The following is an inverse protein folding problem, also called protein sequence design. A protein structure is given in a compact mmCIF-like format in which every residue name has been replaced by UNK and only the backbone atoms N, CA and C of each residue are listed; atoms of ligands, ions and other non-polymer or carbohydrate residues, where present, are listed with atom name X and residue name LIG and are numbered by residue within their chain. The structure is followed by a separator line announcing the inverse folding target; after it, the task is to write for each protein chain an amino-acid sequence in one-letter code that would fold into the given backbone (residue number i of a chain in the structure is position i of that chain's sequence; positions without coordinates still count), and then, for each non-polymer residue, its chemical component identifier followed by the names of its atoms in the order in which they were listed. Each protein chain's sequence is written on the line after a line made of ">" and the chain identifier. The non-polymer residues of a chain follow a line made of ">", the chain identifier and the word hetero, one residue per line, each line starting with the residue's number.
data_IF_472472628917
#
_entry.id   IF_472472628917
#
_cell.length_a   1.000
_cell.length_b   1.000
_cell.length_c   1.000
_cell.angle_alpha   90.00
_cell.angle_beta   90.00
_cell.angle_gamma   90.00
#
_symmetry.space_group_name_H-M   'P 1'
#
loop_
_entity.id
_entity.type
_entity.pdbx_description
1 polymer ?
#
# COMPACT_ATOMS: atom_id res chain seq x y z
N UNK A 1 34.42 4.47 -51.19
CA UNK A 1 35.43 5.35 -51.54
C UNK A 1 35.55 4.65 -52.95
N UNK A 2 36.12 5.77 -53.97
CA UNK A 2 36.54 5.32 -55.23
C UNK A 2 38.11 4.78 -55.24
N UNK A 3 38.68 5.68 -54.17
CA UNK A 3 39.81 5.69 -54.12
C UNK A 3 40.87 4.64 -53.62
N UNK A 4 39.91 4.12 -52.21
CA UNK A 4 40.01 3.19 -51.65
C UNK A 4 39.55 2.26 -51.45
N UNK A 5 38.40 2.00 -52.55
CA UNK A 5 37.76 0.71 -52.42
C UNK A 5 36.84 0.47 -51.25
N UNK A 6 37.34 1.43 -49.86
CA UNK A 6 36.56 1.19 -48.78
C UNK A 6 35.01 1.91 -48.89
N UNK A 7 33.98 0.77 -48.60
CA UNK A 7 32.61 1.24 -48.72
C UNK A 7 32.09 1.61 -47.37
N UNK A 8 31.40 2.76 -47.02
CA UNK A 8 30.98 3.18 -45.50
C UNK A 8 29.22 3.14 -45.78
N UNK A 9 28.77 2.06 -44.95
CA UNK A 9 27.22 2.21 -44.89
C UNK A 9 27.17 3.42 -43.98
N UNK A 10 26.56 4.28 -44.03
CA UNK A 10 26.10 5.26 -42.70
C UNK A 10 24.56 5.02 -42.61
N UNK A 11 24.52 4.74 -41.38
CA UNK A 11 23.17 4.33 -40.85
C UNK A 11 23.11 5.49 -39.43
N UNK A 12 22.18 6.49 -39.33
CA UNK A 12 22.16 7.18 -38.70
C UNK A 12 22.02 6.39 -37.06
N UNK A 13 21.29 5.36 -37.14
CA UNK A 13 20.75 4.72 -35.63
C UNK A 13 20.73 3.00 -36.36
N UNK A 14 20.81 2.31 -35.17
CA UNK A 14 20.63 0.91 -35.06
C UNK A 14 19.19 0.20 -35.64
N UNK A 15 19.11 -0.41 -36.26
CA UNK A 15 17.77 -1.24 -36.64
C UNK A 15 17.10 -2.48 -35.58
N UNK A 16 16.11 -2.51 -34.78
CA UNK A 16 15.71 -3.43 -34.22
C UNK A 16 14.81 -4.19 -35.28
N UNK A 17 15.01 -5.27 -36.07
CA UNK A 17 14.88 -5.72 -37.22
C UNK A 17 13.94 -4.93 -38.08
N UNK A 18 13.19 -3.97 -38.62
CA UNK A 18 13.03 -3.11 -39.54
C UNK A 18 12.49 -1.91 -39.23
N UNK A 19 12.45 -1.99 -37.91
CA UNK A 19 12.70 -0.72 -37.20
C UNK A 19 13.67 -0.06 -36.76
N UNK A 20 13.37 1.25 -36.86
CA UNK A 20 14.87 2.37 -36.34
C UNK A 20 14.79 2.53 -34.79
N UNK A 21 15.70 2.15 -34.35
CA UNK A 21 16.18 2.15 -32.62
C UNK A 21 15.04 3.48 -31.82
N UNK A 22 15.67 4.76 -32.58
CA UNK A 22 15.03 5.69 -32.12
C UNK A 22 13.19 5.82 -32.32
N UNK A 23 12.59 5.09 -33.44
CA UNK A 23 11.03 5.51 -33.08
C UNK A 23 10.40 4.33 -31.75
N UNK A 24 11.41 3.45 -31.53
CA UNK A 24 11.02 2.14 -30.31
C UNK A 24 11.00 3.32 -28.93
N UNK A 25 12.37 3.94 -29.32
CA UNK A 25 12.83 4.98 -28.06
C UNK A 25 11.90 5.91 -27.67
N UNK A 26 11.43 6.46 -29.09
CA UNK A 26 10.41 7.68 -28.63
C UNK A 26 8.70 6.99 -28.85
N UNK A 27 8.66 5.85 -29.11
CA UNK A 27 7.58 5.31 -28.22
C UNK A 27 7.58 5.09 -27.08
N UNK A 28 8.71 4.58 -26.13
CA UNK A 28 8.97 4.45 -24.78
C UNK A 28 8.80 5.43 -24.34
N UNK A 29 9.74 6.65 -24.62
CA UNK A 29 9.08 8.30 -23.97
C UNK A 29 7.69 8.24 -23.64
N UNK A 30 7.18 8.07 -25.10
CA UNK A 30 5.30 8.45 -25.01
C UNK A 30 5.30 7.76 -23.76
N UNK A 31 5.62 6.41 -23.50
CA UNK A 31 5.08 5.69 -22.38
C UNK A 31 5.26 5.68 -21.06
N UNK A 32 6.22 6.35 -20.98
CA UNK A 32 6.85 6.47 -19.72
C UNK A 32 6.87 7.78 -19.03
N UNK A 33 6.94 9.38 -19.71
CA UNK A 33 7.10 10.18 -19.85
C UNK A 33 6.07 11.43 -20.01
N UNK A 34 4.72 11.13 -20.53
CA UNK A 34 3.83 12.11 -21.30
C UNK A 34 3.94 12.56 -22.17
N UNK A 35 5.24 13.06 -22.56
CA UNK A 35 5.91 13.74 -23.43
C UNK A 35 5.46 14.39 -25.02
N UNK A 36 4.10 14.06 -25.49
CA UNK A 36 3.65 13.82 -26.52
C UNK A 36 3.54 15.37 -27.16
N UNK A 37 3.04 15.99 -25.81
CA UNK A 37 2.70 17.86 -25.76
C UNK A 37 4.10 18.38 -26.41
N UNK A 38 5.42 18.15 -25.74
CA UNK A 38 6.98 18.81 -26.29
C UNK A 38 6.51 18.18 -27.58
N UNK A 39 6.82 17.14 -27.89
CA UNK A 39 7.12 16.98 -29.52
C UNK A 39 6.72 17.64 -30.27
N UNK A 40 5.12 17.60 -30.41
CA UNK A 40 4.23 18.26 -30.81
C UNK A 40 4.54 19.93 -31.28
N UNK A 41 4.73 20.78 -30.43
CA UNK A 41 5.44 21.49 -30.26
C UNK A 41 6.33 21.76 -31.41
N UNK A 42 7.63 21.12 -30.73
CA UNK A 42 9.00 20.78 -31.41
C UNK A 42 8.83 20.64 -32.95
N UNK A 43 7.67 20.36 -33.23
CA UNK A 43 7.25 19.82 -34.57
C UNK A 43 7.96 18.28 -35.11
N UNK A 44 7.96 17.51 -33.99
CA UNK A 44 8.52 16.32 -33.94
C UNK A 44 7.89 15.43 -34.65
N UNK A 45 7.88 14.63 -35.79
CA UNK A 45 7.19 13.29 -35.93
C UNK A 45 7.13 12.26 -35.58
N UNK A 46 6.04 12.31 -34.96
CA UNK A 46 5.58 10.93 -33.90
C UNK A 46 5.40 9.84 -34.23
N UNK A 47 5.55 8.59 -33.62
CA UNK A 47 4.55 7.07 -34.83
C UNK A 47 3.24 7.35 -34.69
N UNK A 48 2.69 6.92 -35.61
CA UNK A 48 1.19 7.15 -35.60
C UNK A 48 0.84 5.75 -34.65
N UNK A 49 -0.52 5.68 -34.31
CA UNK A 49 -1.10 4.78 -33.39
C UNK A 49 -1.15 3.50 -33.48
N UNK A 50 -1.20 3.37 -34.76
CA UNK A 50 -0.95 2.03 -35.20
C UNK A 50 0.30 1.72 -35.09
N UNK A 51 1.21 2.18 -35.15
CA UNK A 51 2.89 2.01 -34.83
C UNK A 51 3.51 1.77 -33.54
N UNK A 52 2.68 2.71 -33.13
CA UNK A 52 3.12 3.10 -30.97
C UNK A 52 2.66 1.77 -30.75
N UNK A 53 1.52 1.01 -31.11
CA UNK A 53 0.54 -0.14 -30.61
C UNK A 53 1.43 -1.22 -30.61
N UNK A 54 1.74 -1.09 -32.07
CA UNK A 54 3.12 -2.35 -32.17
C UNK A 54 4.01 -2.90 -31.34
N UNK A 55 5.06 -1.04 -31.48
CA UNK A 55 5.74 -1.21 -30.59
C UNK A 55 5.82 -1.90 -29.45
N UNK A 56 4.55 -1.05 -28.36
CA UNK A 56 4.08 -1.14 -27.08
C UNK A 56 3.86 -2.85 -27.34
N UNK A 57 3.53 -3.65 -27.85
CA UNK A 57 2.97 -5.27 -27.99
C UNK A 57 4.05 -6.28 -28.61
N UNK A 58 4.97 -5.36 -29.47
CA UNK A 58 5.90 -6.70 -29.79
C UNK A 58 7.68 -6.38 -29.25
N UNK A 59 7.49 -5.06 -28.48
CA UNK A 59 8.79 -5.00 -28.27
C UNK A 59 8.71 -3.89 -26.40
N UNK A 60 8.39 -3.16 -26.37
CA UNK A 60 7.75 -2.49 -24.87
C UNK A 60 7.52 -3.00 -24.23
N UNK A 61 6.33 -3.79 -24.35
CA UNK A 61 5.60 -4.72 -23.13
C UNK A 61 6.38 -5.70 -22.56
N UNK A 62 6.96 -6.84 -23.87
CA UNK A 62 7.77 -7.32 -23.10
C UNK A 62 8.95 -7.22 -22.69
N UNK A 63 9.78 -6.09 -22.84
CA UNK A 63 10.60 -5.33 -22.60
C UNK A 63 10.50 -4.99 -21.26
N UNK A 64 9.42 -4.52 -20.83
CA UNK A 64 8.53 -4.08 -19.47
C UNK A 64 9.31 -5.18 -18.23
N UNK A 65 7.90 -6.34 -18.94
CA UNK A 65 7.70 -7.58 -18.28
C UNK A 65 9.00 -8.47 -18.07
N UNK A 66 9.74 -8.34 -19.19
CA UNK A 66 11.29 -9.49 -18.87
C UNK A 66 12.27 -8.22 -17.66
N UNK A 67 12.21 -6.84 -17.57
CA UNK A 67 12.74 -6.31 -16.50
C UNK A 67 12.01 -6.53 -14.96
N UNK A 68 10.84 -6.55 -14.84
CA UNK A 68 10.14 -6.82 -13.87
C UNK A 68 10.51 -8.17 -13.58
N UNK A 69 10.22 -9.25 -14.25
CA UNK A 69 10.03 -10.24 -13.93
C UNK A 69 11.49 -10.47 -12.95
N UNK A 70 13.17 -9.87 -13.30
CA UNK A 70 14.59 -10.13 -13.07
C UNK A 70 14.17 -9.28 -12.16
N UNK A 71 13.91 -8.50 -11.88
CA UNK A 71 13.95 -7.55 -10.70
C UNK A 71 13.02 -8.09 -9.34
N UNK A 72 11.80 -8.84 -9.67
CA UNK A 72 10.82 -9.60 -9.54
C UNK A 72 11.94 -10.96 -8.53
N UNK A 73 12.56 -11.59 -9.64
CA UNK A 73 13.55 -12.44 -8.93
C UNK A 73 14.34 -12.47 -8.57
N UNK A 74 15.09 -11.19 -8.47
CA UNK A 74 16.16 -10.68 -7.35
C UNK A 74 15.93 -10.36 -5.78
N UNK A 75 14.15 -9.32 -5.90
CA UNK A 75 13.88 -9.32 -4.97
C UNK A 75 13.67 -10.26 -4.20
N UNK A 76 12.72 -11.56 -4.46
CA UNK A 76 12.38 -12.89 -4.25
C UNK A 76 13.69 -13.78 -3.48
N UNK A 77 15.13 -13.49 -4.45
CA UNK A 77 16.19 -13.68 -3.49
C UNK A 77 16.61 -13.44 -2.81
N UNK A 78 16.53 -12.17 -2.11
CA UNK A 78 17.03 -11.60 -1.17
C UNK A 78 15.83 -11.76 -0.02
N UNK A 79 14.57 -11.72 0.43
CA UNK A 79 13.43 -12.28 1.04
C UNK A 79 14.19 -13.65 1.28
N UNK A 80 14.42 -14.38 0.35
CA UNK A 80 14.20 -15.99 0.53
C UNK A 80 15.46 -16.03 2.06
N UNK A 81 17.04 -14.73 1.46
CA UNK A 81 18.09 -15.35 1.94
C UNK A 81 18.15 -14.58 3.18
N UNK A 82 16.55 -13.43 3.84
CA UNK A 82 16.70 -12.77 4.79
C UNK A 82 16.11 -14.18 5.64
N UNK A 83 15.31 -15.11 5.50
CA UNK A 83 14.68 -16.44 6.39
C UNK A 83 13.90 -16.08 7.20
N UNK A 84 13.20 -14.25 7.06
CA UNK A 84 12.10 -13.34 7.41
C UNK A 84 10.48 -13.64 6.89
N UNK A 85 9.63 -13.71 7.44
CA UNK A 85 8.16 -13.79 7.04
C UNK A 85 7.68 -12.41 6.52
N UNK A 86 7.49 -12.32 5.63
CA UNK A 86 6.94 -10.95 4.97
C UNK A 86 5.78 -10.13 4.95
N UNK A 87 6.06 -9.00 5.65
CA UNK A 87 4.78 -8.25 6.22
C UNK A 87 4.48 -7.26 4.74
N UNK A 88 3.38 -7.48 4.50
CA UNK A 88 3.19 -6.75 3.19
C UNK A 88 1.92 -5.22 3.59
N UNK A 89 2.54 -4.05 3.18
CA UNK A 89 2.12 -2.66 3.46
C UNK A 89 1.69 -2.05 1.59
N UNK A 90 0.48 -2.21 2.03
CA UNK A 90 -0.42 -1.32 0.65
C UNK A 90 -0.18 -0.06 1.15
N UNK A 91 0.53 0.81 -0.37
CA UNK A 91 0.49 2.36 -0.27
C UNK A 91 -0.45 2.84 -0.71
N UNK A 92 -1.87 3.32 -0.40
CA UNK A 92 -2.41 3.95 -0.74
C UNK A 92 -2.42 5.15 -1.34
N UNK A 93 -2.51 5.50 -2.81
CA UNK A 93 -2.21 6.41 -3.43
C UNK A 93 -3.10 7.48 -3.40
N UNK A 94 -2.83 8.66 -3.03
CA UNK A 94 -3.07 9.76 -2.60
C UNK A 94 -2.75 10.85 -4.07
N UNK A 95 -3.54 10.32 -5.14
CA UNK A 95 -3.55 11.30 -6.46
C UNK A 95 -4.82 12.90 -5.83
N UNK A 96 -3.64 13.52 -5.86
CA UNK A 96 -4.39 15.08 -5.60
C UNK A 96 -4.77 15.39 -6.17
N UNK A 97 -6.34 16.04 -5.83
CA UNK A 97 -7.40 16.97 -6.62
C UNK A 97 -7.44 17.54 -7.47
N UNK A 98 -6.56 17.27 -8.69
CA UNK A 98 -7.01 18.18 -9.61
C UNK A 98 -7.39 17.68 -11.33
N UNK A 99 -8.68 17.84 -11.38
CA UNK A 99 -9.32 17.18 -12.39
C UNK A 99 -9.82 15.46 -11.89
N UNK A 100 -11.09 15.18 -11.50
CA UNK A 100 -11.82 14.21 -11.46
C UNK A 100 -11.62 12.71 -11.10
N UNK A 101 -11.17 12.35 -10.21
CA UNK A 101 -11.59 11.24 -9.47
C UNK A 101 -13.02 10.90 -8.95
N UNK A 102 -13.92 10.99 -9.19
CA UNK A 102 -15.03 11.09 -8.48
C UNK A 102 -15.65 9.90 -7.89
N UNK A 103 -14.90 8.94 -8.70
CA UNK A 103 -15.15 7.38 -8.43
C UNK A 103 -13.57 7.36 -8.55
N UNK A 104 -13.08 6.91 -7.44
CA UNK A 104 -11.60 6.09 -7.24
C UNK A 104 -12.51 4.46 -7.66
N UNK A 105 -11.99 3.83 -8.96
CA UNK A 105 -12.22 2.60 -9.20
C UNK A 105 -11.83 1.18 -8.35
N UNK A 106 -12.80 1.68 -7.31
CA UNK A 106 -12.83 0.22 -6.26
C UNK A 106 -14.27 -0.67 -6.29
N UNK A 107 -13.76 -1.50 -7.76
CA UNK A 107 -14.60 -2.34 -8.17
C UNK A 107 -14.36 -3.65 -7.89
N UNK A 108 -14.16 -4.77 -7.41
CA UNK A 108 -14.07 -6.13 -7.22
C UNK A 108 -12.59 -6.87 -7.69
N UNK A 109 -11.63 -6.09 -8.26
CA UNK A 109 -10.48 -6.43 -9.31
C UNK A 109 -9.70 -6.64 -7.78
N UNK A 110 -9.14 -5.62 -6.91
CA UNK A 110 -8.07 -5.52 -5.69
C UNK A 110 -8.60 -6.38 -4.73
N UNK A 111 -9.78 -7.59 -4.70
CA UNK A 111 -9.14 -8.85 -4.15
C UNK A 111 -8.99 -10.03 -4.51
N UNK A 112 -9.62 -9.88 -6.11
CA UNK A 112 -8.77 -11.08 -6.54
C UNK A 112 -7.20 -11.36 -7.35
N UNK A 113 -6.70 -9.60 -7.20
CA UNK A 113 -5.20 -8.87 -7.70
C UNK A 113 -4.56 -9.10 -6.16
N UNK A 114 -5.14 -9.66 -4.98
CA UNK A 114 -4.44 -9.38 -3.80
C UNK A 114 -3.91 -11.00 -3.46
N UNK A 115 -5.48 -12.05 -3.99
CA UNK A 115 -5.05 -13.08 -4.16
C UNK A 115 -4.45 -13.66 -4.87
N UNK A 116 -4.31 -13.37 -6.20
CA UNK A 116 -2.97 -14.08 -6.65
C UNK A 116 -1.65 -13.29 -6.57
N UNK A 117 -1.70 -12.20 -5.93
CA UNK A 117 -0.63 -11.91 -5.46
C UNK A 117 0.05 -12.43 -4.13
N UNK A 118 -0.67 -12.81 -3.40
CA UNK A 118 -0.57 -13.94 -1.96
C UNK A 118 -0.16 -15.10 -3.20
N UNK A 119 -1.08 -16.03 -3.57
CA UNK A 119 -0.67 -17.27 -4.43
C UNK A 119 0.86 -17.48 -4.98
N UNK A 120 1.01 -15.81 -5.99
CA UNK A 120 2.58 -16.10 -6.50
C UNK A 120 3.61 -15.97 -5.28
N UNK A 121 3.20 -15.19 -4.19
CA UNK A 121 4.05 -15.27 -2.99
C UNK A 121 4.19 -16.81 -2.31
N UNK A 122 2.88 -17.29 -2.48
CA UNK A 122 3.36 -18.71 -1.65
C UNK A 122 3.81 -19.54 -2.33
N UNK A 123 4.05 -19.76 -3.80
CA UNK A 123 4.69 -19.97 -5.03
C UNK A 123 5.96 -19.90 -5.53
N UNK A 124 6.42 -19.18 -4.25
CA UNK A 124 7.95 -18.69 -4.62
C UNK A 124 8.46 -18.88 -2.99
N UNK A 125 7.98 -19.82 -2.00
CA UNK A 125 8.26 -20.18 -1.09
C UNK A 125 8.21 -18.86 0.08
N UNK A 126 7.23 -17.79 -0.38
CA UNK A 126 7.42 -16.84 0.27
C UNK A 126 6.65 -16.49 1.45
N UNK A 127 6.25 -17.04 2.65
CA UNK A 127 5.85 -17.38 4.06
C UNK A 127 5.25 -15.75 4.13
N UNK A 128 3.77 -14.98 3.79
CA UNK A 128 3.31 -13.58 4.37
C UNK A 128 2.25 -14.12 5.64
N UNK A 129 3.17 -13.34 6.42
CA UNK A 129 2.31 -13.54 7.83
C UNK A 129 1.40 -12.27 8.45
N UNK A 130 1.35 -11.27 7.54
CA UNK A 130 0.46 -9.99 7.85
C UNK A 130 0.53 -9.06 6.62
N UNK A 131 -0.78 -8.95 6.24
CA UNK A 131 -1.06 -7.59 5.60
C UNK A 131 -1.93 -6.42 6.13
N UNK A 132 -1.43 -5.19 5.51
CA UNK A 132 -1.84 -4.32 6.09
C UNK A 132 -2.19 -2.49 4.97
N UNK A 133 -3.93 -3.38 4.71
CA UNK A 133 -4.06 -2.20 3.92
C UNK A 133 -4.99 -1.18 4.42
N UNK A 134 -5.77 -0.09 3.71
CA UNK A 134 -6.71 1.22 3.94
C UNK A 134 -7.55 0.34 2.85
N UNK A 135 -8.71 0.42 3.26
CA UNK A 135 -10.27 0.19 2.50
C UNK A 135 -11.09 1.26 3.09
N UNK A 136 -10.86 1.91 1.73
CA UNK A 136 -12.17 2.97 1.66
C UNK A 136 -14.12 2.54 1.66
N UNK A 137 -14.45 2.59 2.61
CA UNK A 137 -15.60 2.67 2.27
C UNK A 137 -15.83 4.05 1.69
N UNK A 138 -17.24 4.16 0.86
CA UNK A 138 -17.90 5.33 0.64
C UNK A 138 -19.35 5.76 1.10
N UNK A 139 -19.00 7.05 1.59
CA UNK A 139 -20.09 7.71 1.85
C UNK A 139 -19.76 9.30 2.48
N UNK A 140 -19.67 10.61 1.61
CA UNK A 140 -19.06 11.79 1.81
C UNK A 140 -19.28 12.77 2.85
N UNK A 141 -19.15 11.92 4.27
CA UNK A 141 -19.39 12.59 5.52
C UNK A 141 -18.03 12.15 6.28
N UNK A 142 -17.41 11.18 5.83
CA UNK A 142 -16.18 10.46 6.55
C UNK A 142 -15.00 11.08 6.13
N UNK A 143 -14.70 12.60 5.59
CA UNK A 143 -13.58 13.39 5.08
C UNK A 143 -12.47 13.26 6.19
N UNK A 144 -13.34 13.19 7.73
CA UNK A 144 -12.38 13.19 8.52
C UNK A 144 -12.46 11.99 9.02
N UNK A 145 -12.85 10.68 9.07
CA UNK A 145 -12.71 9.37 9.43
C UNK A 145 -11.91 8.71 8.24
N UNK A 146 -11.10 9.66 7.19
CA UNK A 146 -10.18 9.08 6.38
C UNK A 146 -8.87 8.62 6.90
N UNK A 147 -8.33 9.05 7.96
CA UNK A 147 -7.38 9.02 8.17
C UNK A 147 -6.51 7.64 8.89
N UNK A 148 -7.28 6.45 8.85
CA UNK A 148 -6.67 5.31 9.28
C UNK A 148 -7.87 4.09 8.99
N UNK A 149 -7.66 3.89 8.07
CA UNK A 149 -8.83 2.24 8.18
C UNK A 149 -7.76 1.12 7.69
N UNK A 150 -7.51 1.06 8.64
CA UNK A 150 -6.25 -0.13 8.91
C UNK A 150 -7.05 -1.77 9.00
N UNK A 151 -6.34 -2.24 8.10
CA UNK A 151 -7.23 -3.70 8.35
C UNK A 151 -5.96 -4.78 8.07
N UNK A 152 -6.03 -5.73 9.03
CA UNK A 152 -4.66 -7.04 9.46
C UNK A 152 -5.78 -7.91 9.02
N UNK A 153 -5.27 -7.95 7.59
CA UNK A 153 -5.98 -9.48 6.82
C UNK A 153 -4.69 -10.63 7.23
N UNK A 154 -5.79 -11.54 7.22
CA UNK A 154 -4.64 -13.20 7.51
C UNK A 154 -4.01 -13.75 6.24
N UNK A 155 -3.11 -13.92 5.82
CA UNK A 155 -2.71 -14.37 4.42
C UNK A 155 -3.96 -15.07 3.64
N UNK A 156 -4.82 -15.90 4.12
CA UNK A 156 -5.86 -15.95 3.42
C UNK A 156 -6.80 -15.18 2.80
N UNK A 157 -6.61 -14.39 3.63
CA UNK A 157 -7.94 -12.85 2.82
C UNK A 157 -8.93 -12.80 3.99
N UNK A 158 -8.94 -13.59 4.86
CA UNK A 158 -9.75 -13.40 5.90
C UNK A 158 -9.14 -12.34 7.00
N UNK A 159 -10.43 -11.51 7.30
CA UNK A 159 -10.20 -10.33 7.87
C UNK A 159 -10.02 -10.79 9.74
N UNK A 160 -8.80 -10.85 10.01
CA UNK A 160 -8.48 -11.09 11.56
C UNK A 160 -8.65 -9.65 12.52
N UNK A 161 -8.57 -8.59 12.27
CA UNK A 161 -9.43 -7.23 12.57
C UNK A 161 -9.87 -6.06 11.65
N UNK A 162 -10.72 -5.59 12.18
CA UNK A 162 -11.27 -4.26 11.28
C UNK A 162 -11.06 -3.05 12.46
N UNK A 163 -10.82 -2.01 12.33
CA UNK A 163 -10.33 -1.54 12.95
C UNK A 163 -11.60 -0.13 12.13
N UNK A 164 -12.41 -0.36 11.63
CA UNK A 164 -13.65 0.15 11.05
C UNK A 164 -14.55 0.65 12.21
N UNK A 165 -14.53 1.90 12.71
CA UNK A 165 -16.42 2.17 13.37
C UNK A 165 -16.01 1.88 14.88
N UNK A 166 -14.87 1.68 15.47
CA UNK A 166 -14.36 1.19 16.49
C UNK A 166 -15.52 2.16 17.89
N UNK A 167 -15.50 3.61 17.38
CA UNK A 167 -16.37 4.57 18.05
C UNK A 167 -17.88 3.88 18.09
N UNK A 168 -18.20 3.97 17.15
CA UNK A 168 -19.70 3.36 16.71
C UNK A 168 -19.96 2.29 17.38
N UNK A 169 -19.37 1.30 16.85
CA UNK A 169 -19.30 -0.25 17.93
C UNK A 169 -19.27 0.37 19.40
N UNK A 170 -18.43 1.13 20.21
CA UNK A 170 -18.27 1.16 21.31
C UNK A 170 -19.67 1.88 21.88
N UNK A 171 -19.98 2.94 20.94
CA UNK A 171 -21.03 3.78 21.03
C UNK A 171 -22.71 2.92 21.47
N UNK A 172 -22.63 1.77 20.65
CA UNK A 172 -23.77 0.84 20.65
C UNK A 172 -23.53 -0.06 21.84
N UNK A 173 -22.54 -0.50 22.54
CA UNK A 173 -22.04 -0.91 23.38
C UNK A 173 -22.48 -0.65 24.92
N UNK A 174 -22.18 0.92 24.83
CA UNK A 174 -22.49 1.93 26.04
C UNK A 174 -23.94 2.28 25.99
N UNK A 175 -24.93 2.26 24.88
CA UNK A 175 -26.15 2.20 24.97
C UNK A 175 -26.83 1.02 25.84
N UNK A 176 -26.10 0.08 26.50
CA UNK A 176 -26.59 -1.22 27.25
C UNK A 176 -26.67 -0.79 28.54
N UNK A 177 -28.01 -1.19 29.60
CA UNK A 177 -27.47 -0.45 30.79
C UNK A 177 -26.40 -0.82 31.61
N UNK A 178 -26.03 -2.14 31.06
CA UNK A 178 -24.93 -3.03 32.03
C UNK A 178 -23.23 -2.22 31.88
N UNK A 179 -23.21 -1.39 30.88
CA UNK A 179 -22.21 -1.17 29.56
C UNK A 179 -22.01 0.16 29.37
N UNK A 180 -22.46 1.33 30.36
CA UNK A 180 -22.32 3.09 29.60
C UNK A 180 -20.93 3.20 30.58
N UNK A 181 -20.30 3.04 31.13
CA UNK A 181 -19.19 3.18 31.70
C UNK A 181 -18.00 3.47 30.60
N UNK A 182 -18.22 2.46 29.40
CA UNK A 182 -17.85 2.46 28.15
C UNK A 182 -17.54 4.00 27.59
N UNK A 183 -18.33 4.19 27.82
CA UNK A 183 -18.53 5.84 27.08
C UNK A 183 -17.63 6.85 27.68
N UNK A 184 -17.63 6.75 28.75
CA UNK A 184 -15.93 7.59 29.51
C UNK A 184 -15.17 7.40 28.85
N UNK A 185 -14.76 5.63 27.91
CA UNK A 185 -13.75 5.06 27.62
C UNK A 185 -13.45 5.42 26.18
N UNK A 186 -14.38 5.74 25.58
CA UNK A 186 -14.50 5.59 23.87
C UNK A 186 -13.66 6.57 23.16
N UNK A 187 -13.20 8.17 23.58
CA UNK A 187 -12.34 8.86 23.14
C UNK A 187 -11.11 8.29 23.63
N UNK A 188 -10.55 7.82 24.53
CA UNK A 188 -9.23 7.16 24.89
C UNK A 188 -8.70 6.25 24.31
N UNK A 189 -10.08 5.09 23.94
CA UNK A 189 -9.92 4.04 23.09
C UNK A 189 -9.93 4.19 21.62
N UNK A 190 -10.15 5.38 21.14
CA UNK A 190 -10.02 5.59 19.63
C UNK A 190 -9.27 6.21 19.90
N UNK A 191 -7.94 7.48 20.63
CA UNK A 191 -7.32 7.83 20.50
C UNK A 191 -5.87 6.84 20.84
N UNK A 192 -5.81 5.76 21.45
CA UNK A 192 -4.92 4.60 21.54
C UNK A 192 -4.90 3.98 20.64
N UNK A 193 -6.05 3.60 19.46
CA UNK A 193 -5.66 3.17 18.64
C UNK A 193 -4.63 3.83 17.65
N UNK A 194 -5.16 5.53 17.43
CA UNK A 194 -4.40 6.46 16.76
C UNK A 194 -3.00 6.65 17.15
N UNK A 195 -2.55 6.29 18.40
CA UNK A 195 -1.52 6.46 19.18
C UNK A 195 -1.09 5.33 18.72
N UNK A 196 -1.60 3.90 18.58
CA UNK A 196 -0.53 2.75 18.50
C UNK A 196 -0.18 2.72 17.27
N UNK A 197 -0.65 3.04 15.96
CA UNK A 197 -0.60 3.21 14.33
C UNK A 197 0.41 3.97 14.06
N UNK A 198 0.30 5.39 14.82
CA UNK A 198 1.32 6.59 14.60
C UNK A 198 2.35 6.66 15.63
N UNK A 199 2.72 5.83 16.67
CA UNK A 199 4.11 5.58 17.54
C UNK A 199 4.66 4.84 17.14
N UNK A 200 4.28 3.82 16.02
CA UNK A 200 5.13 2.33 15.62
C UNK A 200 5.89 2.92 13.85
N UNK A 201 7.35 2.81 14.90
CA UNK A 201 7.97 2.97 13.40
C UNK A 201 8.04 1.69 12.13
N UNK A 202 8.44 2.08 11.19
CA UNK A 202 8.57 0.90 10.27
C UNK A 202 7.38 -0.21 9.84
N UNK A 203 6.33 0.56 9.90
CA UNK A 203 5.04 -0.37 9.62
C UNK A 203 5.08 -1.99 10.65
N UNK A 204 6.07 -1.95 11.59
CA UNK A 204 5.99 -3.44 12.33
C UNK A 204 4.30 -3.92 12.78
N UNK A 205 3.28 -3.93 12.21
CA UNK A 205 2.16 -4.48 12.30
C UNK A 205 1.40 -5.32 13.50
N UNK A 206 2.66 -6.33 14.21
CA UNK A 206 2.71 -6.67 15.48
C UNK A 206 2.98 -6.04 16.59
N UNK A 207 4.08 -4.98 16.38
CA UNK A 207 3.84 -4.02 17.64
C UNK A 207 3.06 -3.13 17.41
N UNK A 208 2.65 -2.52 16.64
CA UNK A 208 1.08 -2.17 16.52
C UNK A 208 -0.35 -2.61 17.16
N UNK A 209 -0.33 -4.09 16.87
CA UNK A 209 -1.26 -4.89 17.51
C UNK A 209 -1.01 -5.07 18.78
N UNK A 210 0.13 -5.51 18.79
CA UNK A 210 0.61 -5.64 20.63
C UNK A 210 0.29 -3.95 21.37
N UNK A 211 0.34 -3.20 20.83
CA UNK A 211 0.35 -1.43 20.93
C UNK A 211 -1.40 -1.94 21.38
N UNK A 212 -2.16 -2.23 20.47
CA UNK A 212 -3.92 -2.16 20.23
C UNK A 212 -4.32 -2.69 21.58
N UNK A 213 -4.19 -3.78 21.21
CA UNK A 213 -4.39 -5.28 22.73
C UNK A 213 -4.24 -4.39 23.88
N UNK A 214 -3.05 -3.97 24.14
CA UNK A 214 -2.68 -3.46 25.58
C UNK A 214 -4.00 -2.38 26.20
N UNK A 215 -4.82 -1.80 24.85
CA UNK A 215 -5.95 -1.24 25.92
C UNK A 215 -6.96 -2.00 26.94
N UNK A 216 -6.98 -2.76 26.70
CA UNK A 216 -8.22 -3.89 27.54
C UNK A 216 -6.94 -3.80 28.76
N UNK A 217 -5.62 -4.05 28.89
CA UNK A 217 -4.98 -3.99 30.35
C UNK A 217 -5.01 -2.70 30.34
N UNK A 218 -5.39 -1.26 29.84
CA UNK A 218 -5.07 0.02 30.48
C UNK A 218 -6.42 0.63 30.61
N UNK A 219 -7.59 0.21 30.17
CA UNK A 219 -8.99 0.62 30.45
C UNK A 219 -9.22 0.06 32.08
N UNK A 220 -8.61 -1.05 32.38
CA UNK A 220 -8.76 -2.04 33.18
C UNK A 220 -7.83 -1.32 34.85
N UNK A 221 -7.10 -0.58 34.48
CA UNK A 221 -5.63 0.28 35.39
C UNK A 221 -5.03 -0.99 35.56
N UNK A 222 -4.75 -1.71 34.32
CA UNK A 222 -3.15 -2.41 34.20
C UNK A 222 -2.06 -2.07 33.15
N UNK A 223 -1.10 -1.63 33.63
CA UNK A 223 -0.23 -0.86 33.09
C UNK A 223 1.07 -1.25 32.55
N UNK A 224 1.24 -3.16 32.71
CA UNK A 224 2.20 -3.95 32.40
C UNK A 224 1.75 -5.33 31.86
N UNK A 225 2.69 -6.09 31.56
CA UNK A 225 1.77 -7.47 31.20
C UNK A 225 1.44 -7.61 29.47
N UNK A 226 1.48 -6.72 29.01
CA UNK A 226 0.51 -7.17 27.60
C UNK A 226 1.18 -7.77 26.53
N UNK A 227 2.26 -8.53 27.26
CA UNK A 227 3.45 -9.30 26.24
C UNK A 227 4.42 -9.18 25.84
N UNK A 228 4.95 -9.78 25.18
CA UNK A 228 6.75 -9.28 24.65
C UNK A 228 6.71 -8.05 23.95
N UNK A 229 6.20 -7.96 22.95
CA UNK A 229 6.11 -7.17 22.14
C UNK A 229 6.04 -5.50 22.49
N UNK A 230 5.47 -5.40 23.69
CA UNK A 230 4.96 -4.37 24.49
C UNK A 230 4.52 -4.04 26.31
N UNK A 231 5.42 -4.66 26.40
CA UNK A 231 5.68 -5.28 27.77
C UNK A 231 4.47 -4.25 28.81
N UNK A 232 4.91 -2.70 28.68
CA UNK A 232 4.25 -2.06 29.55
C UNK A 232 3.64 -0.51 28.91
N UNK A 233 3.16 0.43 29.21
CA UNK A 233 2.74 1.49 29.27
C UNK A 233 3.54 2.39 29.12
N UNK A 234 3.70 3.46 27.83
CA UNK A 234 4.94 4.49 27.80
C UNK A 234 4.69 5.76 28.14
N UNK A 235 3.26 6.00 29.04
CA UNK A 235 3.09 7.07 29.81
C UNK A 235 3.96 7.15 31.33
N UNK A 236 4.34 8.20 31.64
CA UNK A 236 4.29 8.34 33.26
C UNK A 236 2.52 8.28 33.73
N UNK A 237 2.47 8.48 35.03
CA UNK A 237 1.25 8.23 36.19
C UNK A 237 0.33 9.62 35.13
N UNK A 238 -0.78 9.21 34.34
CA UNK A 238 -1.83 9.99 34.25
C UNK A 238 -2.39 10.98 35.56
N UNK A 239 -2.31 12.48 34.88
CA UNK A 239 -2.62 13.39 36.10
C UNK A 239 -4.11 14.29 35.18
N UNK A 240 -4.52 14.83 36.36
CA UNK A 240 -5.59 15.84 35.58
C UNK A 240 -7.08 15.22 34.95
N UNK A 241 -7.98 15.65 34.26
CA UNK A 241 -9.39 15.48 34.18
C UNK A 241 -9.18 13.57 33.85
N UNK A 242 -8.39 12.95 33.10
CA UNK A 242 -7.94 11.49 33.09
C UNK A 242 -8.55 10.79 34.10
N UNK A 243 -7.45 11.43 35.43
CA UNK A 243 -7.94 10.80 36.95
C UNK A 243 -9.39 10.43 37.32
N UNK A 244 -10.14 10.67 36.92
CA UNK A 244 -11.70 10.94 37.05
C UNK A 244 -12.23 10.17 36.53
N UNK A 245 -12.11 9.50 35.49
CA UNK A 245 -12.23 8.16 34.70
C UNK A 245 -13.00 7.04 35.48
N UNK A 246 -13.76 6.19 35.70
CA UNK A 246 -13.64 5.23 36.79
C UNK A 246 -12.95 3.53 35.50
N UNK A 247 -12.25 3.32 35.72
CA UNK A 247 -11.84 2.06 35.67
C UNK A 247 -12.83 0.96 34.94
N UNK A 248 -12.75 0.32 34.21
CA UNK A 248 -13.78 -0.63 33.98
C UNK A 248 -13.26 -2.22 34.69
N UNK A 249 -14.44 -2.73 35.07
CA UNK A 249 -14.60 -4.14 36.01
C UNK A 249 -14.24 -5.56 35.43
N UNK A 250 -13.80 -6.41 35.42
CA UNK A 250 -14.09 -7.49 34.66
C UNK A 250 -15.90 -7.89 34.89
#
# INVERSE_FOLDING_TARGET
>A
CKDCGASSSWASQPLSGRTAAGNILLSASILFAKIFRVLRHLGVQCPNNRIYRRHQKDVLLPAINKAWSFQQAAMFGDIRASGSDLVLGEDGREDKPRHSAKYGSYSLMEKEGLQRSIARLEAEDTKVDLIVTDRHMKDQKEFLMLRFQMHLLHPNGEELFSFIGVSKKLDAIGKLKTCQEINLWTNSVVDHLYWSVSSTQDSNGHLTLAKWLSVLNHVMNEHEGHGNLFPRCLHESITGIETRKTWIKP
#
